data_IF_912516047032
#
_entry.id   IF_912516047032
#
_cell.length_a   1.000
_cell.length_b   1.000
_cell.length_c   1.000
_cell.angle_alpha   90.00
_cell.angle_beta   90.00
_cell.angle_gamma   90.00
#
_symmetry.space_group_name_H-M   'P 1'
#
loop_
_entity.id
_entity.type
_entity.pdbx_description
1 polymer ?
#
# COMPACT_ATOMS: atom_id res chain seq x y z
N UNK A 1 -11.50 7.74 -8.00
CA UNK A 1 -13.13 7.02 -7.35
C UNK A 1 -13.49 6.15 -8.02
N UNK A 2 -14.13 5.61 -7.92
CA UNK A 2 -15.33 4.32 -8.21
C UNK A 2 -16.48 4.85 -9.59
N UNK A 3 -16.66 4.41 -10.83
CA UNK A 3 -17.82 4.54 -11.66
C UNK A 3 -18.56 4.75 -11.21
N UNK A 4 -19.43 3.36 -10.12
CA UNK A 4 -20.86 3.65 -9.66
C UNK A 4 -20.81 2.86 -7.81
N UNK A 5 -21.91 3.18 -7.25
CA UNK A 5 -21.77 2.34 -6.26
C UNK A 5 -22.42 0.99 -6.32
N UNK A 6 -22.65 0.20 -7.12
CA UNK A 6 -22.31 -1.19 -7.98
C UNK A 6 -20.87 -1.97 -7.74
N UNK A 7 -19.65 -0.78 -8.47
CA UNK A 7 -18.68 -0.94 -8.65
C UNK A 7 -18.06 -0.88 -7.43
N UNK A 8 -18.15 0.67 -6.46
CA UNK A 8 -17.94 0.17 -4.51
C UNK A 8 -17.96 -1.00 -4.19
N UNK A 9 -19.42 -1.63 -4.00
CA UNK A 9 -19.76 -3.02 -3.94
C UNK A 9 -18.97 -4.17 -4.03
N UNK A 10 -18.40 -4.61 -5.46
CA UNK A 10 -17.71 -5.05 -5.45
C UNK A 10 -16.15 -5.37 -5.51
N UNK A 11 -15.84 -4.14 -4.97
CA UNK A 11 -14.66 -4.17 -4.50
C UNK A 11 -14.47 -4.31 -3.29
N UNK A 12 -15.63 -4.01 -2.88
CA UNK A 12 -15.84 -4.19 -1.09
C UNK A 12 -15.04 -5.47 -0.68
N UNK A 13 -15.85 -6.65 -1.76
CA UNK A 13 -15.81 -8.01 -1.68
C UNK A 13 -14.72 -8.03 -1.90
N UNK A 14 -13.65 -7.50 -3.10
CA UNK A 14 -12.59 -7.82 -3.81
C UNK A 14 -11.26 -7.80 -2.14
N UNK A 15 -11.43 -6.75 -1.33
CA UNK A 15 -11.19 -5.71 0.01
C UNK A 15 -11.06 -6.93 0.59
N UNK A 16 -12.29 -7.72 0.78
CA UNK A 16 -12.44 -8.74 2.02
C UNK A 16 -11.98 -9.97 2.24
N UNK A 17 -11.24 -10.10 0.31
CA UNK A 17 -10.69 -11.55 0.02
C UNK A 17 -9.18 -11.67 0.13
N UNK A 18 -8.44 -9.95 -0.03
CA UNK A 18 -7.39 -9.22 -0.07
C UNK A 18 -6.81 -9.70 1.63
N UNK A 19 -7.40 -8.53 2.24
CA UNK A 19 -7.53 -9.18 3.80
C UNK A 19 -7.23 -10.17 4.55
N UNK A 20 -8.36 -11.18 4.16
CA UNK A 20 -8.45 -12.34 4.90
C UNK A 20 -6.77 -13.12 4.12
N UNK A 21 -6.94 -13.69 2.97
CA UNK A 21 -5.82 -14.10 2.67
C UNK A 21 -4.15 -13.63 2.61
N UNK A 22 -4.37 -12.51 3.04
CA UNK A 22 -2.54 -11.76 3.24
C UNK A 22 -2.85 -11.80 5.09
N UNK A 23 -4.36 -12.47 6.05
CA UNK A 23 -4.35 -12.34 6.67
C UNK A 23 -3.92 -10.74 7.78
N UNK A 24 -3.96 -9.68 7.05
CA UNK A 24 -3.65 -8.47 7.50
C UNK A 24 -4.82 -7.19 6.89
N UNK A 25 -5.37 -7.00 8.34
CA UNK A 25 -6.55 -5.84 8.30
C UNK A 25 -6.35 -4.88 8.45
N UNK A 26 -6.64 -3.71 7.26
CA UNK A 26 -6.65 -2.30 7.48
C UNK A 26 -7.97 -1.17 7.64
N UNK A 27 -7.71 -0.16 8.51
CA UNK A 27 -8.93 0.82 8.84
C UNK A 27 -9.49 1.38 6.97
N UNK A 28 -10.64 1.19 7.42
CA UNK A 28 -10.98 1.90 6.01
C UNK A 28 -12.33 2.78 5.98
N UNK A 29 -12.83 3.50 5.93
CA UNK A 29 -14.14 4.45 5.21
C UNK A 29 -14.34 4.74 3.83
N UNK A 30 -15.88 4.45 4.03
CA UNK A 30 -16.14 4.66 2.57
C UNK A 30 -17.48 5.73 3.07
N UNK A 31 -17.25 6.22 1.62
CA UNK A 31 -18.66 7.42 1.26
C UNK A 31 -18.87 6.94 -0.25
N UNK A 32 -20.44 7.28 -0.04
CA UNK A 32 -21.40 7.02 -1.49
C UNK A 32 -21.89 7.86 -2.43
N UNK A 33 -21.25 9.05 -1.60
CA UNK A 33 -21.35 10.20 -3.07
C UNK A 33 -20.00 11.24 -2.79
N UNK A 34 -19.23 11.43 -3.57
CA UNK A 34 -18.94 10.64 -4.76
C UNK A 34 -18.80 8.88 -4.39
N UNK A 35 -18.97 8.27 -4.96
CA UNK A 35 -18.17 6.74 -4.45
C UNK A 35 -16.94 6.48 -4.47
N UNK A 36 -16.53 6.19 -3.39
CA UNK A 36 -14.96 6.30 -3.22
C UNK A 36 -15.04 5.28 -1.47
N UNK A 37 -13.53 5.06 -1.30
CA UNK A 37 -13.10 4.83 -0.34
C UNK A 37 -11.76 5.32 0.34
N UNK A 38 -11.40 5.59 1.25
CA UNK A 38 -10.16 5.55 2.21
C UNK A 38 -9.55 4.31 2.84
N UNK A 39 -8.67 3.63 2.40
CA UNK A 39 -7.62 2.66 3.60
C UNK A 39 -6.32 2.71 3.79
N UNK A 40 -6.29 2.61 4.85
CA UNK A 40 -4.90 3.11 5.86
C UNK A 40 -4.54 1.79 6.25
N UNK A 41 -3.82 1.55 5.42
CA UNK A 41 -2.74 0.22 6.13
C UNK A 41 -1.69 0.73 7.07
N UNK A 42 -1.45 -0.36 8.29
CA UNK A 42 -0.16 -0.53 9.06
C UNK A 42 -0.51 -1.67 9.70
N UNK A 43 1.25 -2.37 10.15
CA UNK A 43 1.16 -3.46 10.96
C UNK A 43 1.01 -2.50 12.63
N UNK A 44 0.39 -3.19 13.67
CA UNK A 44 -0.05 -2.73 14.42
C UNK A 44 1.41 -3.62 15.83
N UNK A 45 2.16 -4.33 15.16
CA UNK A 45 3.04 -4.98 15.76
C UNK A 45 4.73 -5.10 14.85
N UNK A 46 4.75 -3.83 14.03
CA UNK A 46 6.16 -3.82 13.30
C UNK A 46 7.20 -4.15 14.02
N UNK A 47 8.41 -4.43 13.74
CA UNK A 47 9.41 -4.57 14.58
C UNK A 47 10.25 -3.18 13.97
N UNK A 48 10.85 -2.34 15.04
CA UNK A 48 11.82 -1.17 14.76
C UNK A 48 13.10 -1.91 13.27
N UNK A 49 13.07 -1.06 12.37
CA UNK A 49 14.20 -1.04 11.57
C UNK A 49 15.43 -1.26 12.48
N UNK A 50 16.55 -2.27 12.31
CA UNK A 50 17.78 -1.51 12.82
C UNK A 50 18.55 -0.56 12.12
N UNK A 51 18.85 0.48 13.25
CA UNK A 51 19.34 0.88 12.31
C UNK A 51 20.79 0.72 12.42
N UNK A 52 21.74 -0.05 12.53
CA UNK A 52 22.78 -0.77 12.09
C UNK A 52 22.95 -2.04 12.43
N UNK A 53 23.50 -3.26 11.63
CA UNK A 53 23.71 -4.56 11.55
C UNK A 53 23.63 -5.22 12.47
N UNK A 54 24.37 -4.63 13.72
CA UNK A 54 24.75 -5.27 14.75
C UNK A 54 23.38 -4.53 16.07
N UNK A 55 22.50 -4.01 15.74
CA UNK A 55 21.71 -3.16 17.01
C UNK A 55 20.74 -4.79 17.58
N UNK A 56 21.02 -4.01 18.88
CA UNK A 56 20.09 -5.38 19.39
C UNK A 56 18.96 -5.02 19.05
N UNK A 57 18.26 -5.66 18.23
CA UNK A 57 16.45 -5.37 17.91
C UNK A 57 15.91 -5.39 19.38
N UNK A 58 15.26 -4.11 19.84
CA UNK A 58 14.19 -3.86 20.69
C UNK A 58 13.35 -4.81 20.37
N UNK A 59 12.50 -5.67 22.04
CA UNK A 59 11.67 -6.55 21.75
C UNK A 59 10.11 -5.88 21.46
N UNK A 60 10.20 -4.46 22.02
CA UNK A 60 8.93 -3.78 21.76
C UNK A 60 8.40 -3.52 20.55
N UNK A 61 7.75 -4.39 20.04
CA UNK A 61 6.60 -4.06 18.96
C UNK A 61 5.65 -2.40 19.00
N UNK A 62 6.23 -1.74 17.75
CA UNK A 62 5.38 -0.94 17.47
C UNK A 62 4.98 -1.01 16.30
N UNK A 63 3.54 0.32 16.24
CA UNK A 63 2.55 0.59 15.01
C UNK A 63 4.13 1.36 14.04
N UNK A 64 3.86 0.28 12.87
CA UNK A 64 4.72 1.01 11.67
C UNK A 64 4.42 0.86 10.21
N UNK A 65 5.11 1.09 9.05
CA UNK A 65 5.09 0.64 7.60
C UNK A 65 5.70 -0.78 8.05
N UNK A 66 5.43 -1.94 7.04
CA UNK A 66 6.23 -2.89 6.87
C UNK A 66 5.91 -3.28 5.27
N UNK A 67 7.06 -4.03 4.69
CA UNK A 67 6.40 -4.69 3.85
C UNK A 67 5.34 -5.53 3.53
N UNK A 68 4.71 -6.30 4.40
CA UNK A 68 3.54 -6.58 4.27
C UNK A 68 2.19 -5.30 3.97
N UNK A 69 2.78 -4.42 4.65
CA UNK A 69 1.67 -2.99 4.52
C UNK A 69 1.52 -2.65 3.06
N UNK A 70 3.02 -2.80 2.45
CA UNK A 70 3.50 -2.34 0.87
C UNK A 70 2.40 -3.03 0.33
N UNK A 71 2.56 -4.64 0.05
CA UNK A 71 2.16 -5.77 -0.18
C UNK A 71 0.55 -6.07 -0.12
N UNK A 72 -0.19 -5.64 0.55
CA UNK A 72 -1.72 -5.54 0.68
C UNK A 72 -1.89 -3.98 -0.19
N UNK A 73 -0.94 -2.68 -0.07
CA UNK A 73 -1.29 -1.56 -1.03
C UNK A 73 -1.61 -2.20 -2.74
N UNK A 74 -0.13 -2.76 -3.26
CA UNK A 74 -0.13 -2.93 -4.58
C UNK A 74 -1.36 -3.79 -5.01
N UNK A 75 -1.47 -4.78 -4.25
CA UNK A 75 -2.97 -5.93 -4.48
C UNK A 75 -3.85 -5.22 -4.70
N UNK A 76 -4.60 -4.27 -3.54
CA UNK A 76 -5.81 -3.42 -3.97
C UNK A 76 -5.43 -2.60 -4.92
N UNK A 77 -4.78 -1.70 -5.24
CA UNK A 77 -4.24 -1.09 -6.27
C UNK A 77 -4.88 -1.71 -7.81
N UNK A 78 -3.83 -3.05 -7.99
CA UNK A 78 -4.52 -3.96 -8.83
C UNK A 78 -5.83 -4.55 -8.99
N UNK A 79 -6.68 -4.57 -8.00
CA UNK A 79 -8.21 -4.97 -8.02
C UNK A 79 -8.98 -3.69 -8.16
N UNK A 80 -8.65 -2.80 -7.60
CA UNK A 80 -9.23 -0.85 -8.08
C UNK A 80 -9.23 -0.86 -9.47
N UNK A 81 -7.88 -1.30 -10.24
CA UNK A 81 -7.67 -1.34 -11.63
C UNK A 81 -9.05 -1.43 -12.61
N UNK A 82 -9.63 -2.79 -11.96
CA UNK A 82 -10.69 -3.22 -13.20
C UNK A 82 -11.86 -2.30 -12.59
N UNK A 83 -11.85 -1.38 -11.69
CA UNK A 83 -13.54 -0.56 -11.37
C UNK A 83 -13.50 1.08 -11.44
N UNK A 84 -12.13 0.63 -12.07
CA UNK A 84 -12.50 2.56 -12.30
C UNK A 84 -12.57 3.21 -13.35
N UNK A 85 -13.01 3.97 -14.07
CA UNK A 85 -13.53 4.45 -15.33
C UNK A 85 -12.62 4.25 -16.05
N UNK A 86 -12.76 4.55 -17.96
CA UNK A 86 -11.48 4.45 -18.78
C UNK A 86 -11.32 5.74 -18.49
N UNK A 87 -10.10 6.36 -19.00
CA UNK A 87 -9.58 7.50 -18.19
C UNK A 87 -8.94 7.34 -16.52
N UNK A 88 -9.32 6.62 -15.90
CA UNK A 88 -8.89 6.79 -14.36
C UNK A 88 -7.92 5.67 -14.40
N UNK A 89 -7.34 4.56 -15.58
CA UNK A 89 -5.86 4.54 -15.54
C UNK A 89 -4.98 5.52 -15.95
N UNK A 90 -5.31 6.37 -16.32
CA UNK A 90 -4.43 7.69 -16.53
C UNK A 90 -3.73 8.69 -15.39
N UNK A 91 -5.09 8.72 -14.74
CA UNK A 91 -5.37 9.34 -13.08
C UNK A 91 -4.29 8.75 -12.38
N UNK A 92 -4.60 7.30 -12.50
CA UNK A 92 -3.99 6.30 -11.49
C UNK A 92 -2.58 6.02 -11.97
N UNK A 93 -1.79 6.05 -13.14
CA UNK A 93 -0.79 6.76 -13.81
C UNK A 93 -0.01 7.63 -13.56
N UNK A 94 -0.86 8.79 -13.14
CA UNK A 94 -0.43 10.05 -12.75
C UNK A 94 0.00 10.48 -11.45
N UNK A 95 -0.29 9.45 -10.59
CA UNK A 95 -0.73 9.58 -8.89
C UNK A 95 0.76 8.63 -8.82
N UNK A 96 0.98 7.44 -9.86
CA UNK A 96 2.66 6.87 -9.48
C UNK A 96 3.93 7.99 -9.11
N UNK A 97 4.48 7.82 -8.46
CA UNK A 97 5.72 8.76 -8.14
C UNK A 97 6.38 8.37 -10.15
N UNK A 98 6.68 9.17 -10.20
CA UNK A 98 7.45 9.41 -12.12
C UNK A 98 8.49 8.64 -11.53
N UNK A 99 8.89 8.06 -10.90
CA UNK A 99 10.16 7.04 -11.04
C UNK A 99 9.80 6.37 -11.88
N UNK A 100 10.40 5.67 -12.46
CA UNK A 100 10.29 4.56 -13.81
C UNK A 100 10.26 3.16 -12.54
N UNK A 101 9.84 1.86 -13.77
CA UNK A 101 10.04 1.28 -12.83
C UNK A 101 11.38 0.98 -12.80
N UNK A 102 12.54 1.07 -13.59
CA UNK A 102 13.87 0.59 -13.64
C UNK A 102 14.88 1.70 -12.41
N UNK A 103 13.91 3.20 -12.00
CA UNK A 103 14.48 4.07 -11.45
C UNK A 103 13.81 4.04 -10.09
N UNK A 104 13.37 2.36 -9.68
CA UNK A 104 13.04 2.16 -8.29
C UNK A 104 14.27 1.14 -7.92
N UNK A 105 14.82 1.20 -6.34
CA UNK A 105 16.14 0.49 -6.13
C UNK A 105 15.49 -1.31 -6.14
N UNK A 106 16.00 -1.72 -7.01
CA UNK A 106 15.98 -3.06 -6.86
C UNK A 106 17.14 -4.08 -5.92
N UNK A 107 17.73 -3.19 -5.67
CA UNK A 107 19.06 -3.96 -4.94
C UNK A 107 18.79 -3.74 -3.30
N UNK A 108 19.20 -4.49 -2.50
CA UNK A 108 19.46 -3.95 -0.87
C UNK A 108 20.34 -2.83 -1.12
N UNK A 109 21.30 -2.86 -1.62
CA UNK A 109 22.49 -1.83 -1.82
C UNK A 109 22.00 -0.79 -2.35
N UNK A 110 21.01 -0.72 -3.63
CA UNK A 110 20.28 0.61 -4.11
C UNK A 110 19.60 1.05 -3.14
N UNK A 111 19.24 0.35 -1.92
CA UNK A 111 18.04 0.91 -0.98
C UNK A 111 18.86 1.31 -0.26
N UNK A 112 20.12 1.34 0.50
CA UNK A 112 20.92 1.72 1.17
C UNK A 112 21.75 3.28 0.90
N UNK A 113 22.12 3.10 -0.24
CA UNK A 113 22.63 4.40 -1.01
C UNK A 113 21.32 5.77 -0.77
N UNK A 114 20.30 5.33 -0.88
CA UNK A 114 19.09 6.41 -1.11
C UNK A 114 19.21 6.93 0.40
N UNK A 115 19.24 6.17 1.40
CA UNK A 115 19.27 6.23 2.55
C UNK A 115 20.18 7.26 2.87
N UNK A 116 21.64 7.38 2.74
CA UNK A 116 22.80 8.39 2.64
C UNK A 116 22.87 9.58 2.49
N UNK A 117 22.26 9.47 1.18
CA UNK A 117 22.10 10.73 0.32
C UNK A 117 21.21 11.86 1.01
N UNK A 118 19.85 11.55 1.82
CA UNK A 118 18.32 12.05 2.48
C UNK A 118 18.87 12.60 3.73
N UNK A 119 20.12 12.23 4.18
CA UNK A 119 20.83 13.15 5.33
C UNK A 119 21.68 14.54 5.05
#
# INVERSE_FOLDING_TARGET
>A
MFSSNASLESFKRDYEQVTTSENHHAVREYADMPPSVTIKVHTHQALRPAAYPDEPRPRRKLPGITLRDVRVAYLLEGHFARYVRSGGEEELASLRPSTSVEDQPNTAEAIEARRVSSG
#
